data_IF_878476170165
#
_entry.id   IF_878476170165
#
_cell.length_a   1.000
_cell.length_b   1.000
_cell.length_c   1.000
_cell.angle_alpha   90.00
_cell.angle_beta   90.00
_cell.angle_gamma   90.00
#
_symmetry.space_group_name_H-M   'P 1'
#
loop_
_entity.id
_entity.type
_entity.pdbx_description
1 polymer ?
#
# COMPACT_ATOMS: atom_id res chain seq x y z
N UNK A 1 -9.52 -8.98 40.72
CA UNK A 1 -8.35 -8.73 40.19
C UNK A 1 -8.45 -7.28 40.61
N UNK A 2 -7.46 -6.32 40.90
CA UNK A 2 -7.68 -5.18 41.19
C UNK A 2 -7.04 -4.13 40.49
N UNK A 3 -6.81 -4.37 39.01
CA UNK A 3 -7.45 -3.50 37.10
C UNK A 3 -7.79 -4.39 36.95
N UNK A 4 -9.31 -3.76 36.23
CA UNK A 4 -9.64 -4.44 34.65
C UNK A 4 -9.71 -3.14 33.54
N UNK A 5 -9.41 -3.74 32.59
CA UNK A 5 -9.41 -2.91 31.29
C UNK A 5 -11.06 -2.76 30.79
N UNK A 6 -11.29 -1.92 30.44
CA UNK A 6 -12.76 -1.69 30.59
C UNK A 6 -13.15 -1.31 28.74
N UNK A 7 -11.92 -0.36 27.96
CA UNK A 7 -12.37 0.02 26.43
C UNK A 7 -10.75 0.16 26.20
N UNK A 8 -10.41 -0.12 24.62
CA UNK A 8 -9.17 0.29 24.12
C UNK A 8 -9.98 1.04 23.32
N UNK A 9 -10.17 2.69 22.96
CA UNK A 9 -10.35 3.36 22.03
C UNK A 9 -8.80 3.77 21.08
N UNK A 10 -9.72 3.08 19.31
CA UNK A 10 -9.02 3.09 18.30
C UNK A 10 -9.29 4.12 17.31
N UNK A 11 -9.17 5.17 16.53
CA UNK A 11 -9.49 5.46 15.69
C UNK A 11 -8.93 5.64 13.94
N UNK A 12 -9.13 6.02 13.04
CA UNK A 12 -9.00 5.76 11.70
C UNK A 12 -8.45 6.89 11.21
N UNK A 13 -7.06 6.34 11.08
CA UNK A 13 -6.00 7.76 9.94
C UNK A 13 -5.48 7.28 8.67
N UNK A 14 -5.08 8.50 7.94
CA UNK A 14 -4.63 8.20 6.66
C UNK A 14 -3.36 8.26 6.37
N UNK A 15 -2.44 7.61 6.02
CA UNK A 15 -1.50 7.65 5.59
C UNK A 15 -0.99 7.15 4.12
N UNK A 16 -0.51 8.12 2.95
CA UNK A 16 -0.40 8.17 2.01
C UNK A 16 -1.21 7.24 1.36
N UNK A 17 -3.11 7.59 1.73
CA UNK A 17 -4.01 6.61 1.08
C UNK A 17 -4.03 5.41 1.66
N UNK A 18 -3.17 4.63 2.96
CA UNK A 18 -3.41 3.95 3.38
C UNK A 18 -4.18 4.23 4.62
N UNK A 19 -4.87 3.50 4.82
CA UNK A 19 -6.00 3.49 6.61
C UNK A 19 -5.14 3.00 7.40
N UNK A 20 -4.85 3.52 8.74
CA UNK A 20 -4.32 3.08 9.96
C UNK A 20 -5.02 3.39 10.92
N UNK A 21 -4.58 2.29 12.03
CA UNK A 21 -5.63 2.53 13.00
C UNK A 21 -4.55 3.67 14.54
N UNK A 22 -5.26 4.44 14.75
CA UNK A 22 -4.38 5.55 15.85
C UNK A 22 -4.86 4.77 17.51
N UNK A 23 -3.93 4.79 17.93
CA UNK A 23 -4.45 4.57 19.57
C UNK A 23 -4.75 6.18 19.62
N UNK A 24 -5.79 6.12 20.91
CA UNK A 24 -6.30 7.58 21.38
C UNK A 24 -5.82 6.78 22.81
N UNK A 25 -7.21 6.06 23.35
CA UNK A 25 -7.09 5.89 24.89
C UNK A 25 -7.57 4.43 25.24
N UNK A 26 -6.90 4.51 26.66
CA UNK A 26 -7.10 2.74 27.15
C UNK A 26 -7.49 3.09 28.38
N UNK A 27 -8.80 2.65 28.57
CA UNK A 27 -9.88 2.95 30.30
C UNK A 27 -9.61 2.02 30.99
N UNK A 28 -9.72 1.70 31.95
CA UNK A 28 -9.69 1.07 33.05
C UNK A 28 -11.16 1.07 34.03
N UNK A 29 -11.88 -0.30 34.70
CA UNK A 29 -12.82 0.13 35.62
C UNK A 29 -12.11 0.86 37.29
N UNK A 30 -12.83 1.32 37.47
CA UNK A 30 -12.77 2.08 38.63
C UNK A 30 -12.78 0.70 39.98
N UNK A 31 -12.32 0.20 40.07
CA UNK A 31 -12.44 -0.88 41.58
C UNK A 31 -11.72 -0.17 42.68
N UNK A 32 -12.94 0.21 43.22
CA UNK A 32 -12.23 0.43 44.71
C UNK A 32 -11.97 -1.08 45.42
N UNK A 33 -10.97 -1.11 45.98
CA UNK A 33 -10.44 -2.14 46.79
C UNK A 33 -10.10 -1.37 48.45
N UNK A 34 -10.43 -2.17 49.53
CA UNK A 34 -9.93 -2.12 50.71
C UNK A 34 -8.75 -1.72 51.47
N UNK A 35 -8.38 -0.28 51.64
CA UNK A 35 -7.19 0.34 51.97
C UNK A 35 -6.17 -0.41 53.22
N UNK A 36 -7.49 -1.14 54.13
CA UNK A 36 -6.75 -1.89 55.46
C UNK A 36 -6.38 -3.17 55.00
N UNK A 37 -6.57 -3.79 53.70
CA UNK A 37 -6.21 -5.11 53.80
C UNK A 37 -4.73 -5.19 52.95
N UNK A 38 -4.92 -3.81 52.29
CA UNK A 38 -3.38 -3.93 50.95
C UNK A 38 -2.68 -2.66 51.24
N UNK A 39 -1.08 -3.24 51.23
CA UNK A 39 0.09 -2.01 51.79
C UNK A 39 -0.19 -0.77 50.59
N UNK A 40 0.79 0.13 51.69
CA UNK A 40 0.13 1.65 50.74
C UNK A 40 0.85 2.06 49.29
N UNK A 41 2.13 0.54 49.07
CA UNK A 41 2.92 0.96 47.69
C UNK A 41 1.81 0.39 47.00
N UNK A 42 1.00 -0.18 47.13
CA UNK A 42 -0.29 -1.03 45.77
C UNK A 42 -0.61 -0.05 44.87
N UNK A 43 -1.17 1.05 45.38
CA UNK A 43 -1.23 1.81 44.59
C UNK A 43 -0.23 2.64 43.82
N UNK A 44 0.36 3.10 44.33
CA UNK A 44 1.88 3.02 42.68
C UNK A 44 2.28 2.05 41.99
N UNK A 45 2.13 1.14 42.36
CA UNK A 45 2.01 -0.32 41.14
C UNK A 45 0.60 -0.04 40.62
N UNK A 46 -0.62 0.02 41.12
CA UNK A 46 -1.65 0.03 40.05
C UNK A 46 -1.54 1.37 39.37
N UNK A 47 -0.85 2.04 39.25
CA UNK A 47 -0.77 3.49 38.38
C UNK A 47 0.42 2.83 37.52
N UNK A 48 1.98 2.45 37.97
CA UNK A 48 2.59 2.15 37.16
C UNK A 48 1.61 0.84 35.88
N UNK A 49 1.04 0.13 36.21
CA UNK A 49 0.69 -1.06 36.02
C UNK A 49 -0.18 -0.45 34.71
N UNK A 50 -0.86 0.59 34.43
CA UNK A 50 -2.25 0.99 34.04
C UNK A 50 -1.03 1.81 33.14
N UNK A 51 -0.07 2.38 33.64
CA UNK A 51 0.76 2.77 32.15
C UNK A 51 1.52 2.06 31.49
N UNK A 52 1.88 0.87 32.10
CA UNK A 52 2.43 -0.42 31.07
C UNK A 52 1.65 -0.79 30.36
N UNK A 53 0.14 -1.52 30.49
CA UNK A 53 -0.44 -1.49 29.84
C UNK A 53 -1.43 -0.76 28.71
N UNK A 54 -0.79 0.73 28.96
CA UNK A 54 -1.33 1.87 27.89
C UNK A 54 -0.12 1.76 26.79
N UNK A 55 1.21 1.56 27.18
CA UNK A 55 2.19 2.06 26.23
C UNK A 55 2.59 0.42 25.45
N UNK A 56 1.72 -0.88 26.57
CA UNK A 56 1.50 -2.19 25.41
C UNK A 56 0.86 -1.91 24.20
N UNK A 57 -0.69 -0.87 24.85
CA UNK A 57 -1.50 -0.49 24.20
C UNK A 57 -1.04 0.21 22.70
N UNK A 58 0.02 1.04 22.56
CA UNK A 58 0.57 1.82 21.58
C UNK A 58 1.20 0.90 20.74
N UNK A 59 2.66 0.43 21.49
CA UNK A 59 3.08 -0.59 20.96
C UNK A 59 2.58 -1.43 19.89
N UNK A 60 1.46 -2.33 20.39
CA UNK A 60 0.65 -3.24 19.52
C UNK A 60 -0.05 -2.52 18.23
N UNK A 61 -0.60 -0.83 18.71
CA UNK A 61 -0.66 -0.33 17.54
C UNK A 61 -0.12 0.30 16.22
N UNK A 62 0.93 0.55 17.09
CA UNK A 62 2.74 1.08 16.19
C UNK A 62 2.57 -0.35 15.26
N UNK A 63 2.63 -1.41 15.81
CA UNK A 63 3.35 -2.83 15.44
C UNK A 63 2.27 -2.81 13.95
N UNK A 64 0.83 -2.39 13.93
CA UNK A 64 0.01 -2.80 12.96
C UNK A 64 -0.20 -1.88 11.89
N UNK A 65 0.45 -0.40 12.62
CA UNK A 65 0.81 0.12 11.56
C UNK A 65 1.68 0.12 10.59
N UNK A 66 2.91 -0.24 11.60
CA UNK A 66 4.35 -1.01 10.34
C UNK A 66 3.55 -1.85 9.15
N UNK A 67 3.03 -3.10 9.55
CA UNK A 67 2.57 -3.93 8.99
C UNK A 67 1.93 -3.40 8.04
N UNK A 68 0.93 -2.53 8.23
CA UNK A 68 -0.21 -2.19 6.83
C UNK A 68 0.76 -1.65 5.74
N UNK A 69 1.59 -0.43 6.10
CA UNK A 69 2.13 0.74 5.59
C UNK A 69 3.63 -0.53 4.85
N UNK A 70 4.18 -1.37 5.10
CA UNK A 70 5.32 -1.86 4.45
C UNK A 70 4.09 -3.40 3.14
N UNK A 71 3.29 -3.78 3.89
CA UNK A 71 2.56 -4.26 2.32
C UNK A 71 2.14 -3.55 1.63
N UNK A 72 1.78 -2.59 1.89
CA UNK A 72 1.17 -1.29 0.48
C UNK A 72 2.73 -0.94 0.13
N UNK A 73 3.91 -0.72 0.95
CA UNK A 73 4.97 -0.36 0.01
C UNK A 73 5.24 -1.34 -0.93
N UNK A 74 5.37 -2.95 -0.25
CA UNK A 74 5.59 -3.96 -1.30
C UNK A 74 4.79 -3.96 -2.68
N UNK A 75 3.30 -3.84 -2.34
CA UNK A 75 2.46 -3.94 -3.57
C UNK A 75 2.84 -2.49 -4.63
N UNK A 76 3.16 -1.60 -3.72
CA UNK A 76 3.87 -0.50 -4.74
C UNK A 76 4.86 -0.35 -5.49
N UNK A 77 5.99 -1.46 -4.70
CA UNK A 77 7.34 -1.18 -5.46
C UNK A 77 7.08 -2.67 -6.25
N UNK A 78 6.46 -3.40 -6.46
CA UNK A 78 5.98 -4.48 -7.30
C UNK A 78 5.29 -3.86 -8.32
N UNK A 79 4.65 -3.26 -8.16
CA UNK A 79 3.76 -2.33 -9.74
C UNK A 79 4.79 -1.55 -10.09
N UNK A 80 6.13 -0.88 -9.51
CA UNK A 80 6.94 -0.13 -10.53
C UNK A 80 7.95 -0.84 -10.65
N UNK A 81 8.41 -2.01 -10.07
CA UNK A 81 9.36 -3.07 -11.28
C UNK A 81 8.44 -4.00 -12.29
N UNK A 82 7.04 -4.40 -11.86
CA UNK A 82 6.46 -4.95 -13.00
C UNK A 82 6.59 -3.97 -14.36
N UNK A 83 5.93 -2.73 -13.99
CA UNK A 83 5.97 -1.53 -14.91
C UNK A 83 7.60 -1.53 -15.93
N UNK A 84 8.39 -1.36 -15.08
CA UNK A 84 10.05 -0.87 -15.49
C UNK A 84 10.75 -1.73 -16.32
N UNK A 85 10.48 -3.20 -15.84
CA UNK A 85 10.76 -4.54 -16.30
C UNK A 85 10.07 -5.14 -17.50
N UNK A 86 9.01 -4.95 -17.24
CA UNK A 86 8.27 -5.76 -17.89
C UNK A 86 7.58 -4.83 -18.74
N UNK A 87 6.32 -4.03 -18.28
CA UNK A 87 5.25 -3.71 -19.80
C UNK A 87 5.51 -2.54 -20.04
N UNK A 88 6.47 -1.67 -19.85
CA UNK A 88 6.95 -0.49 -20.71
C UNK A 88 8.28 -1.18 -21.66
N UNK A 89 8.86 -2.40 -21.58
CA UNK A 89 9.65 -2.87 -22.55
C UNK A 89 8.90 -3.35 -23.54
N UNK A 90 7.78 -4.22 -23.11
CA UNK A 90 6.46 -5.12 -23.85
C UNK A 90 6.05 -4.33 -24.93
N UNK A 91 5.63 -3.13 -24.11
CA UNK A 91 4.89 -2.08 -25.07
C UNK A 91 5.83 -1.22 -25.91
N UNK A 92 7.17 -0.96 -26.16
CA UNK A 92 8.25 -0.97 -26.90
C UNK A 92 8.11 -1.97 -27.93
N UNK A 93 8.07 -3.14 -27.71
CA UNK A 93 8.43 -3.94 -28.66
C UNK A 93 6.92 -3.87 -29.50
N UNK A 94 5.82 -3.69 -29.20
CA UNK A 94 4.36 -3.79 -29.75
C UNK A 94 4.40 -2.21 -30.72
N UNK A 95 5.34 -1.57 -30.14
CA UNK A 95 5.00 -0.14 -31.33
C UNK A 95 6.12 -0.31 -32.36
N UNK A 96 7.08 -1.19 -31.95
CA UNK A 96 8.10 -1.39 -32.81
C UNK A 96 7.54 -2.23 -34.32
N UNK A 97 6.74 -3.20 -33.71
CA UNK A 97 6.51 -4.45 -34.46
C UNK A 97 5.29 -3.86 -35.37
N UNK A 98 4.44 -2.73 -35.02
CA UNK A 98 3.51 -1.99 -35.03
C UNK A 98 4.17 -1.03 -36.76
N UNK A 99 4.66 -0.43 -35.83
CA UNK A 99 5.98 0.53 -37.02
C UNK A 99 6.22 -0.54 -38.35
N UNK A 100 6.66 -1.17 -38.16
CA UNK A 100 7.69 -2.23 -39.14
C UNK A 100 6.51 -2.39 -39.88
N UNK A 101 4.96 -3.09 -39.67
CA UNK A 101 3.80 -3.20 -40.30
C UNK A 101 3.66 -2.12 -41.24
N UNK A 102 4.00 -1.03 -40.58
CA UNK A 102 2.57 0.21 -41.14
C UNK A 102 3.89 0.35 -41.89
N UNK A 103 5.31 0.65 -41.94
CA UNK A 103 6.44 1.04 -43.13
C UNK A 103 6.24 -0.29 -44.39
N UNK A 104 5.88 -0.97 -44.31
CA UNK A 104 5.99 -2.39 -44.69
C UNK A 104 4.44 -2.52 -45.98
N UNK A 105 3.84 -1.84 -45.52
CA UNK A 105 2.28 -1.94 -46.29
C UNK A 105 2.48 -0.12 -46.90
N UNK A 106 3.10 0.73 -46.68
CA UNK A 106 3.32 1.69 -46.85
C UNK A 106 3.94 1.93 -48.45
N UNK A 107 5.66 0.79 -48.51
CA UNK A 107 6.30 0.46 -49.14
C UNK A 107 5.63 -0.25 -50.35
N UNK A 108 5.08 -1.34 -50.07
CA UNK A 108 4.16 -2.05 -50.90
C UNK A 108 2.99 -1.26 -51.62
N UNK A 109 2.59 -0.05 -50.96
CA UNK A 109 1.38 0.94 -51.95
C UNK A 109 1.90 1.56 -53.07
N UNK A 110 3.47 1.97 -52.95
CA UNK A 110 3.97 2.77 -53.89
C UNK A 110 4.76 1.83 -54.70
N UNK A 111 5.14 0.94 -54.76
CA UNK A 111 5.30 -0.15 -55.67
C UNK A 111 4.03 -0.13 -56.54
N UNK A 112 3.15 -0.58 -56.18
CA UNK A 112 1.99 -0.91 -56.48
C UNK A 112 1.69 -0.18 -57.46
N UNK A 113 1.73 1.63 -56.61
CA UNK A 113 1.66 2.77 -57.55
C UNK A 113 2.45 2.83 -58.86
N UNK A 114 3.41 2.15 -58.95
CA UNK A 114 4.90 2.61 -59.86
C UNK A 114 4.23 1.40 -61.37
N UNK A 115 4.13 0.19 -60.45
CA UNK A 115 3.37 -0.82 -61.68
C UNK A 115 2.28 -0.16 -62.42
N UNK A 116 1.47 0.26 -61.80
CA UNK A 116 0.40 0.74 -62.72
C UNK A 116 0.49 1.82 -63.41
N UNK A 117 1.40 2.56 -62.79
CA UNK A 117 1.57 3.90 -63.89
C UNK A 117 2.66 3.25 -64.99
N UNK A 118 3.55 2.90 -65.02
CA UNK A 118 4.39 2.12 -65.58
C UNK A 118 3.63 1.23 -66.93
N UNK A 119 2.64 0.18 -66.57
CA UNK A 119 1.30 -0.07 -67.34
C UNK A 119 0.91 0.53 -68.47
N UNK A 120 0.42 2.28 -67.95
CA UNK A 120 -0.45 3.05 -68.62
C UNK A 120 0.66 3.40 -69.72
N UNK A 121 2.13 3.66 -68.96
CA UNK A 121 2.67 4.17 -70.35
C UNK A 121 3.29 4.10 -70.71
N UNK A 122 3.57 2.28 -70.86
CA UNK A 122 3.86 0.86 -72.24
C UNK A 122 3.04 0.51 -72.61
N UNK A 123 1.19 1.22 -72.66
CA UNK A 123 0.41 0.99 -73.64
C UNK A 123 0.34 1.38 -74.52
N UNK A 124 1.00 2.46 -75.29
CA UNK A 124 0.67 3.30 -76.85
C UNK A 124 2.04 2.47 -77.37
#
# INVERSE_FOLDING_TARGET
SLITIKSIVRSRGNIAGVIIPIFEELTFDEQAYDLHFYPLWVDQALECLREYARLDALIATLATQIKLLSNELRTTSQRVNLFEKVKIPEAKENIRIIGIYLGDQQTAAVVRGKIAKKKLVGGH
#
